data_IF_328218922288
#
_entry.id   IF_328218922288
#
_cell.length_a   1.000
_cell.length_b   1.000
_cell.length_c   1.000
_cell.angle_alpha   90.00
_cell.angle_beta   90.00
_cell.angle_gamma   90.00
#
_symmetry.space_group_name_H-M   'P 1'
#
loop_
_entity.id
_entity.type
_entity.pdbx_description
1 polymer ?
#
# COMPACT_ATOMS: atom_id res chain seq x y z
N UNK A 1 10.90 5.21 5.30
CA UNK A 1 9.50 4.88 4.60
C UNK A 1 8.60 3.69 5.45
N UNK A 2 7.65 3.27 4.82
CA UNK A 2 6.63 2.59 5.65
C UNK A 2 7.48 1.39 5.88
N UNK A 3 7.51 1.07 7.41
CA UNK A 3 8.32 0.08 7.58
C UNK A 3 7.72 -1.50 7.28
N UNK A 4 7.85 -2.74 7.58
CA UNK A 4 7.14 -4.05 7.46
C UNK A 4 6.69 -4.06 8.55
N UNK A 5 5.37 -4.70 8.22
CA UNK A 5 4.25 -4.68 9.26
C UNK A 5 3.25 -3.84 9.44
N UNK A 6 4.04 -2.63 8.56
CA UNK A 6 2.68 -1.61 8.53
C UNK A 6 2.62 -1.21 7.29
N UNK A 7 1.07 -0.65 7.09
CA UNK A 7 0.74 -0.17 5.61
C UNK A 7 0.35 1.36 5.82
N UNK A 8 0.23 2.50 4.89
CA UNK A 8 0.04 3.76 4.77
C UNK A 8 -0.73 3.57 2.84
N UNK A 9 -1.82 4.41 3.20
CA UNK A 9 -2.50 4.84 2.09
C UNK A 9 -1.75 5.76 1.37
N UNK A 10 -2.23 5.84 0.08
CA UNK A 10 -1.57 6.58 -0.89
C UNK A 10 -1.99 7.82 -0.62
N UNK A 11 -3.03 9.02 -0.55
CA UNK A 11 -3.37 9.64 0.15
C UNK A 11 -2.22 10.51 1.62
N UNK A 12 -2.01 9.26 2.38
CA UNK A 12 -0.90 9.68 3.12
C UNK A 12 0.52 9.52 2.92
N UNK A 13 0.77 9.03 1.86
CA UNK A 13 2.35 9.07 0.95
C UNK A 13 2.51 10.35 0.29
N UNK A 14 0.90 10.81 -0.59
CA UNK A 14 0.76 12.18 -1.38
C UNK A 14 0.94 13.17 0.03
N UNK A 15 0.24 13.43 0.81
CA UNK A 15 0.64 14.15 1.89
C UNK A 15 1.89 14.15 2.74
N UNK A 16 2.84 13.27 2.80
CA UNK A 16 4.29 13.17 3.46
C UNK A 16 4.87 13.69 2.19
N UNK A 17 4.91 13.39 1.03
CA UNK A 17 5.81 14.17 -0.23
C UNK A 17 5.35 15.37 -0.78
N UNK A 18 4.47 15.95 -0.11
CA UNK A 18 4.09 17.75 -0.50
C UNK A 18 3.31 17.80 -1.89
N UNK A 19 2.67 16.56 -1.97
CA UNK A 19 1.76 16.50 -3.39
C UNK A 19 0.17 16.92 -2.10
N UNK A 20 0.00 18.35 -2.82
CA UNK A 20 -1.62 18.74 -2.91
C UNK A 20 -2.27 18.65 -3.79
N UNK A 21 -3.81 18.68 -2.88
CA UNK A 21 -5.19 18.58 -3.95
C UNK A 21 -5.46 16.98 -4.34
N UNK A 22 -6.80 16.88 -5.00
CA UNK A 22 -7.31 15.66 -4.80
C UNK A 22 -6.78 14.73 -5.43
N UNK A 23 -6.25 15.08 -6.63
CA UNK A 23 -5.28 13.92 -7.90
C UNK A 23 -4.06 13.28 -6.74
N UNK A 24 -3.84 13.82 -5.55
CA UNK A 24 -2.22 13.48 -5.05
C UNK A 24 -2.02 11.74 -4.83
N UNK A 25 -3.11 11.34 -4.34
CA UNK A 25 -3.08 9.98 -3.94
C UNK A 25 -3.06 8.96 -5.47
N UNK A 26 -3.69 9.14 -6.30
CA UNK A 26 -3.80 8.83 -7.64
C UNK A 26 -2.09 9.31 -8.15
N UNK A 27 -1.66 10.41 -8.26
CA UNK A 27 -0.60 10.47 -8.62
C UNK A 27 0.94 9.47 -7.99
N UNK A 28 0.57 9.63 -6.88
CA UNK A 28 1.79 8.24 -5.95
C UNK A 28 1.27 6.81 -6.49
N UNK A 29 -0.19 6.81 -6.69
CA UNK A 29 -0.65 5.52 -7.37
C UNK A 29 0.27 5.31 -8.83
N UNK A 30 0.08 6.08 -9.34
CA UNK A 30 1.12 5.92 -11.23
C UNK A 30 2.22 6.07 -10.93
N UNK A 31 3.03 6.70 -9.60
CA UNK A 31 4.33 7.18 -9.44
C UNK A 31 4.88 5.47 -9.29
N UNK A 32 4.25 4.63 -8.30
CA UNK A 32 4.51 3.34 -7.88
C UNK A 32 4.17 2.25 -8.75
N UNK A 33 3.29 2.66 -9.71
CA UNK A 33 2.85 1.58 -10.82
C UNK A 33 3.81 1.72 -11.81
N UNK A 34 5.02 2.74 -11.81
CA UNK A 34 5.74 2.74 -13.24
C UNK A 34 6.91 2.67 -12.43
N UNK A 35 6.73 1.84 -11.13
CA UNK A 35 8.46 1.35 -10.59
C UNK A 35 9.60 0.73 -11.64
N UNK A 36 10.81 0.42 -12.01
CA UNK A 36 10.96 -0.49 -12.56
C UNK A 36 11.36 -1.77 -11.83
N UNK A 37 11.09 -2.87 -12.19
CA UNK A 37 11.54 -4.10 -11.35
C UNK A 37 12.94 -4.23 -10.64
N UNK A 38 12.91 -4.73 -9.35
CA UNK A 38 13.91 -4.88 -8.50
C UNK A 38 14.53 -3.22 -8.05
N UNK A 39 13.61 -2.33 -7.94
CA UNK A 39 13.56 -1.36 -7.36
C UNK A 39 13.70 -1.50 -5.98
N UNK A 40 14.08 -1.26 -4.35
CA UNK A 40 14.05 -1.71 -3.17
C UNK A 40 12.94 -0.35 -2.79
N UNK A 41 12.05 -0.27 -3.14
CA UNK A 41 10.94 0.48 -2.71
C UNK A 41 9.43 -0.42 -2.21
N UNK A 42 9.04 0.19 -0.98
CA UNK A 42 8.23 -1.05 -0.43
C UNK A 42 6.80 -0.44 -0.89
N UNK A 43 6.85 -0.75 -2.24
CA UNK A 43 5.17 -0.43 -2.61
C UNK A 43 4.23 -1.20 -2.24
N UNK A 44 4.34 -2.64 -1.90
CA UNK A 44 3.08 -3.76 -1.54
C UNK A 44 2.81 -2.93 0.05
N UNK A 45 3.26 -2.07 0.94
CA UNK A 45 2.99 -1.58 1.90
C UNK A 45 2.00 -0.01 1.27
N UNK A 46 1.94 0.45 0.48
CA UNK A 46 0.67 1.31 -0.07
C UNK A 46 -0.11 0.80 -0.95
N UNK A 47 -1.52 1.05 -0.09
CA UNK A 47 -2.94 0.90 -0.40
C UNK A 47 -3.82 1.74 -0.68
N UNK A 48 -4.70 1.65 -1.00
CA UNK A 48 -5.74 2.48 -1.07
C UNK A 48 -6.70 2.59 0.17
N UNK A 49 -7.81 4.03 0.00
CA UNK A 49 -7.69 4.38 1.79
C UNK A 49 -9.08 3.14 2.02
N UNK A 50 -9.31 2.34 0.86
CA UNK A 50 -10.58 1.73 1.79
C UNK A 50 -9.47 0.51 2.50
N UNK A 51 -8.63 -0.07 2.40
CA UNK A 51 -7.73 -0.92 2.70
C UNK A 51 -7.66 -1.99 1.91
N UNK A 52 -8.38 -2.43 0.94
CA UNK A 52 -8.33 -3.42 -0.07
C UNK A 52 -7.65 -3.57 -0.72
N UNK A 53 -6.90 -4.65 -0.77
CA UNK A 53 -6.04 -5.69 -1.86
C UNK A 53 -6.80 -7.14 -2.23
N UNK A 54 -6.38 -6.92 -3.07
CA UNK A 54 -7.21 -8.29 -3.85
C UNK A 54 -6.55 -9.43 -3.62
N UNK A 55 -7.16 -10.00 -3.11
CA UNK A 55 -6.39 -12.04 -2.99
C UNK A 55 -6.77 -12.80 -4.08
N UNK A 56 -8.14 -12.37 -5.01
CA UNK A 56 -8.52 -13.13 -6.07
C UNK A 56 -8.08 -12.94 -7.81
N UNK A 57 -7.15 -12.07 -7.61
CA UNK A 57 -6.89 -11.68 -9.20
C UNK A 57 -5.44 -12.03 -9.39
N UNK A 58 -5.69 -13.43 -10.07
CA UNK A 58 -4.40 -14.69 -10.05
C UNK A 58 -3.49 -13.58 -11.51
N UNK A 59 -2.17 -14.24 -11.07
CA UNK A 59 -0.96 -13.37 -12.35
C UNK A 59 -1.35 -11.95 -12.00
N UNK A 60 -1.74 -11.12 -11.09
CA UNK A 60 -1.54 -9.63 -10.94
C UNK A 60 -1.11 -9.35 -9.71
N UNK A 61 -0.83 -7.94 -9.90
CA UNK A 61 -0.04 -7.13 -9.05
C UNK A 61 -0.83 -7.50 -7.36
N UNK A 62 -1.77 -7.27 -7.29
CA UNK A 62 -2.65 -7.08 -6.51
C UNK A 62 -2.34 -8.95 -5.46
N UNK A 63 -2.49 -9.70 -6.30
CA UNK A 63 -2.11 -11.16 -5.65
C UNK A 63 -0.81 -10.85 -5.12
N UNK A 64 0.19 -10.50 -6.11
CA UNK A 64 1.84 -10.33 -5.02
C UNK A 64 1.58 -9.49 -4.12
N UNK A 65 1.27 -8.55 -4.12
CA UNK A 65 0.97 -7.42 -3.09
C UNK A 65 0.61 -7.86 -1.86
N UNK A 66 -0.29 -8.82 -1.92
CA UNK A 66 -1.48 -9.65 -0.40
C UNK A 66 -0.11 -10.29 0.05
N UNK A 67 0.14 -11.06 -1.10
CA UNK A 67 1.20 -12.12 -0.42
C UNK A 67 2.22 -11.76 0.29
N UNK A 68 2.91 -10.60 -0.28
CA UNK A 68 3.55 -10.02 0.57
C UNK A 68 3.38 -9.39 1.85
N UNK A 69 2.21 -8.93 1.67
CA UNK A 69 2.09 -8.70 3.33
C UNK A 69 1.65 -9.31 4.13
N UNK A 70 1.36 -10.55 3.58
CA UNK A 70 1.25 -11.60 4.66
C UNK A 70 2.25 -11.82 4.91
N UNK A 71 3.75 -11.94 4.25
CA UNK A 71 4.66 -12.55 4.70
C UNK A 71 5.33 -11.82 5.65
N UNK A 72 5.04 -10.52 5.82
CA UNK A 72 5.13 -9.09 6.86
C UNK A 72 4.18 -9.39 8.14
N UNK A 73 2.93 -10.15 8.00
CA UNK A 73 2.12 -10.57 9.40
C UNK A 73 1.06 -9.61 9.41
N UNK A 74 0.91 -8.76 7.93
CA UNK A 74 -0.22 -8.18 7.51
C UNK A 74 -1.18 -8.93 6.90
N UNK A 75 -2.35 -9.31 7.89
CA UNK A 75 -3.56 -9.90 7.28
C UNK A 75 -4.82 -8.91 6.50
N UNK A 76 -5.18 -9.74 5.96
CA UNK A 76 -6.46 -9.22 4.80
C UNK A 76 -7.71 -10.15 5.73
N UNK A 77 -8.83 -9.58 5.22
CA UNK A 77 -9.97 -10.61 5.70
C UNK A 77 -10.46 -11.32 4.31
N UNK A 78 -11.50 -12.34 4.10
CA UNK A 78 -11.48 -12.60 3.34
C UNK A 78 -11.75 -12.39 1.88
N UNK A 79 -12.74 -11.10 1.68
CA UNK A 79 -12.26 -9.95 0.83
C UNK A 79 -11.41 -9.31 0.42
N UNK A 80 -10.34 -9.07 1.08
CA UNK A 80 -8.78 -8.75 1.06
C UNK A 80 -8.77 -7.85 1.44
N UNK A 81 -9.60 -7.01 2.61
CA UNK A 81 -9.78 -5.87 3.28
C UNK A 81 -8.38 -6.04 4.69
N UNK A 82 -7.63 -5.04 4.54
CA UNK A 82 -6.62 -5.18 5.98
C UNK A 82 -7.28 -4.04 6.64
N UNK A 83 -6.98 -4.15 8.26
CA UNK A 83 -7.10 -3.23 9.13
C UNK A 83 -6.49 -1.79 9.79
N UNK A 84 -7.02 -1.12 8.78
CA UNK A 84 -5.94 0.45 8.98
C UNK A 84 -6.20 0.66 10.50
N UNK A 85 -7.01 0.41 11.40
CA UNK A 85 -6.42 1.05 12.66
C UNK A 85 -5.30 0.16 13.48
N UNK A 86 -5.21 -1.13 12.45
CA UNK A 86 -4.46 -2.41 13.08
C UNK A 86 -2.93 -1.83 12.72
N UNK A 87 -2.78 -1.97 11.47
CA UNK A 87 -1.44 -1.65 10.60
C UNK A 87 -1.67 -0.86 10.17
N UNK A 88 -2.14 0.89 10.12
CA UNK A 88 -1.54 1.82 9.19
C UNK A 88 -0.24 2.56 10.03
N UNK A 89 0.72 2.96 9.67
CA UNK A 89 2.15 3.57 9.96
C UNK A 89 1.19 5.00 10.32
N UNK A 90 1.91 4.96 11.57
CA UNK A 90 1.80 6.63 11.88
C UNK A 90 3.12 7.70 11.76
N UNK A 91 3.30 8.45 10.64
CA UNK A 91 4.30 8.84 10.29
C UNK A 91 4.75 9.94 11.47
N UNK A 92 6.39 9.51 11.87
CA UNK A 92 6.92 10.26 12.83
C UNK A 92 6.19 10.32 14.10
N UNK A 93 5.73 8.72 14.08
CA UNK A 93 5.35 8.02 15.75
C UNK A 93 6.19 6.93 16.42
#
# INVERSE_FOLDING_TARGET
MVPAGRVATYGQIAALAGIEGPSGARQVGYALSALPPGIDVPWHRVINRTGRVSPRKHGTRDELQYALLMQEGVCGDDAGYIDLRTYRWAAGG
#
